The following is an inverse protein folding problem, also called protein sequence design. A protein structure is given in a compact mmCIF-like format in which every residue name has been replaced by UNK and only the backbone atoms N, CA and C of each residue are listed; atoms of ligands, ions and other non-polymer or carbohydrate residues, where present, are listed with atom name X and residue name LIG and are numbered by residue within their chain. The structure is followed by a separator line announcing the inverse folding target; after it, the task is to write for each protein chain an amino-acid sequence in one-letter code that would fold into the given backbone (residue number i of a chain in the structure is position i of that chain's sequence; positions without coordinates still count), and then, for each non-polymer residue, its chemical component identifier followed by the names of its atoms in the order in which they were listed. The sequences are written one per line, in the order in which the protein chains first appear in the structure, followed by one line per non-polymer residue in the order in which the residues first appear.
data_IF_031339607617
#
_entry.id   IF_031339607617
#
_cell.length_a   1.000
_cell.length_b   1.000
_cell.length_c   1.000
_cell.angle_alpha   90.00
_cell.angle_beta   90.00
_cell.angle_gamma   90.00
#
_symmetry.space_group_name_H-M   'P 1'
#
loop_
_entity.id
_entity.type
_entity.pdbx_description
1 polymer ?
#
# COMPACT_ATOMS: atom_id res chain seq x y z
N UNK A 1 46.20 -21.91 -36.54
CA UNK A 1 45.29 -22.26 -36.34
C UNK A 1 45.55 -23.58 -35.50
N UNK A 2 44.57 -23.44 -33.79
CA UNK A 2 42.59 -23.09 -33.90
C UNK A 2 42.65 -22.30 -32.47
N UNK A 3 43.17 -21.75 -31.77
CA UNK A 3 42.70 -20.78 -30.48
C UNK A 3 41.32 -20.52 -30.55
N UNK A 4 40.73 -20.50 -31.82
CA UNK A 4 39.74 -19.89 -32.26
C UNK A 4 38.37 -20.81 -32.07
N UNK A 5 38.57 -22.07 -32.73
CA UNK A 5 37.99 -22.96 -32.58
C UNK A 5 37.42 -23.83 -31.45
N UNK A 6 38.45 -23.99 -30.43
CA UNK A 6 38.18 -24.61 -29.04
C UNK A 6 37.54 -23.32 -28.33
N UNK A 7 37.47 -21.85 -28.55
CA UNK A 7 37.27 -20.91 -27.95
C UNK A 7 35.18 -21.20 -28.32
N UNK A 8 34.97 -21.30 -29.77
CA UNK A 8 33.82 -21.51 -30.05
C UNK A 8 33.05 -22.96 -30.27
N UNK A 9 33.39 -23.56 -29.56
CA UNK A 9 33.25 -25.31 -29.10
C UNK A 9 32.63 -25.50 -27.81
N UNK A 10 33.54 -24.46 -26.96
CA UNK A 10 33.82 -24.41 -25.23
C UNK A 10 32.25 -23.44 -25.27
N UNK A 11 31.86 -22.12 -26.07
CA UNK A 11 30.99 -21.21 -25.97
C UNK A 11 29.34 -22.16 -26.48
N UNK A 12 29.77 -22.54 -27.65
CA UNK A 12 28.54 -23.61 -27.84
C UNK A 12 28.06 -24.14 -26.80
N UNK A 13 28.78 -25.64 -26.21
CA UNK A 13 28.69 -26.10 -25.21
C UNK A 13 28.02 -25.46 -23.99
N UNK A 14 28.99 -24.26 -23.43
CA UNK A 14 28.07 -23.69 -22.68
C UNK A 14 26.39 -22.82 -22.75
N UNK A 15 26.09 -22.56 -23.92
CA UNK A 15 24.89 -21.98 -24.62
C UNK A 15 24.65 -23.00 -24.62
N UNK A 16 24.42 -24.07 -25.18
CA UNK A 16 23.70 -25.44 -25.65
C UNK A 16 23.53 -26.32 -24.04
N UNK A 17 24.73 -26.16 -22.71
CA UNK A 17 24.13 -26.40 -21.32
C UNK A 17 23.13 -25.55 -20.91
N UNK A 18 23.20 -24.52 -20.87
CA UNK A 18 22.24 -23.47 -20.62
C UNK A 18 20.87 -23.68 -20.81
N UNK A 19 20.92 -23.76 -22.76
CA UNK A 19 20.07 -23.70 -23.13
C UNK A 19 19.25 -25.14 -22.85
N UNK A 20 20.05 -26.04 -22.37
CA UNK A 20 19.37 -27.50 -21.61
C UNK A 20 19.17 -27.37 -20.43
N UNK A 21 19.70 -26.37 -19.56
CA UNK A 21 19.46 -25.71 -17.79
C UNK A 21 17.85 -25.50 -18.51
N UNK A 22 17.50 -24.19 -19.31
CA UNK A 22 16.48 -23.47 -19.39
C UNK A 22 15.67 -24.31 -19.99
N UNK A 23 15.74 -25.39 -21.22
CA UNK A 23 14.86 -26.26 -21.15
C UNK A 23 14.57 -27.33 -20.13
N UNK A 24 15.33 -27.59 -19.26
CA UNK A 24 14.67 -28.10 -18.22
C UNK A 24 14.17 -27.75 -17.49
N UNK A 25 14.01 -26.91 -17.00
CA UNK A 25 13.74 -25.62 -16.24
C UNK A 25 12.19 -25.17 -16.83
N UNK A 26 12.40 -25.37 -18.17
CA UNK A 26 10.26 -25.06 -19.29
C UNK A 26 9.91 -26.62 -19.07
N UNK A 27 10.43 -28.09 -18.45
CA UNK A 27 9.97 -29.08 -18.57
C UNK A 27 9.98 -29.31 -16.85
N UNK A 28 10.07 -28.72 -15.94
CA UNK A 28 9.97 -28.81 -14.38
C UNK A 28 8.58 -29.17 -14.30
N UNK A 29 8.25 -30.88 -14.05
CA UNK A 29 6.90 -30.93 -13.33
C UNK A 29 6.36 -30.15 -12.48
N UNK A 30 7.14 -29.76 -11.61
CA UNK A 30 6.60 -28.90 -10.11
C UNK A 30 6.38 -27.47 -10.97
N UNK A 31 6.63 -26.84 -11.71
CA UNK A 31 6.52 -25.67 -12.42
C UNK A 31 5.30 -25.38 -12.30
N UNK A 32 4.85 -26.54 -13.76
CA UNK A 32 3.37 -26.85 -14.23
C UNK A 32 2.52 -27.16 -13.33
N UNK A 33 2.64 -27.83 -11.99
CA UNK A 33 1.85 -28.38 -11.10
C UNK A 33 1.56 -26.96 -9.89
N UNK A 34 2.55 -26.01 -9.97
CA UNK A 34 2.47 -24.70 -9.08
C UNK A 34 1.69 -23.90 -9.82
N UNK A 35 2.08 -23.61 -11.44
CA UNK A 35 1.49 -22.95 -12.41
C UNK A 35 -0.40 -23.32 -12.51
N UNK A 36 -0.77 -24.86 -12.33
CA UNK A 36 -2.15 -25.48 -12.55
C UNK A 36 -2.81 -24.81 -11.20
N UNK A 37 -1.88 -25.24 -9.80
CA UNK A 37 -2.53 -24.78 -9.08
C UNK A 37 -3.03 -23.39 -8.38
N UNK A 38 -2.27 -22.33 -9.36
CA UNK A 38 -2.57 -20.99 -8.99
C UNK A 38 -3.23 -20.51 -10.30
N UNK A 39 -3.79 -21.07 -11.26
CA UNK A 39 -4.77 -21.00 -12.48
C UNK A 39 -6.60 -21.09 -11.73
N UNK A 40 -6.85 -19.79 -11.85
CA UNK A 40 -8.45 -19.44 -11.45
C UNK A 40 -9.07 -19.50 -12.42
N UNK A 41 -10.11 -20.78 -12.29
CA UNK A 41 -11.36 -20.71 -13.41
C UNK A 41 -12.06 -19.67 -13.04
N UNK A 42 -13.33 -19.36 -13.81
CA UNK A 42 -14.24 -18.46 -13.66
C UNK A 42 -15.11 -18.94 -12.45
N UNK A 43 -15.37 -20.01 -12.37
CA UNK A 43 -15.99 -21.10 -11.16
C UNK A 43 -15.01 -20.54 -9.71
N UNK A 44 -13.89 -20.50 -9.75
CA UNK A 44 -13.17 -20.27 -8.90
C UNK A 44 -13.27 -18.73 -8.13
N UNK A 45 -12.53 -17.69 -9.18
CA UNK A 45 -13.23 -16.77 -9.34
C UNK A 45 -14.73 -16.41 -8.44
N UNK A 46 -15.44 -17.18 -8.72
CA UNK A 46 -17.19 -16.70 -8.21
C UNK A 46 -17.14 -17.69 -6.78
N UNK A 47 -16.15 -18.76 -6.54
CA UNK A 47 -16.58 -18.99 -5.14
C UNK A 47 -15.55 -18.38 -4.32
N UNK A 48 -14.50 -18.10 -4.82
CA UNK A 48 -13.86 -16.79 -3.63
C UNK A 48 -14.60 -15.27 -3.44
N UNK A 49 -15.24 -15.07 -4.72
CA UNK A 49 -16.65 -13.84 -4.41
C UNK A 49 -17.80 -13.95 -3.24
N UNK A 50 -18.23 -15.07 -3.78
CA UNK A 50 -19.11 -15.57 -2.70
C UNK A 50 -18.67 -15.50 -0.71
N UNK A 51 -17.14 -16.41 -0.72
CA UNK A 51 -16.87 -16.75 0.31
C UNK A 51 -15.89 -15.20 1.09
N UNK A 52 -15.58 -14.25 0.40
CA UNK A 52 -15.48 -12.78 0.00
C UNK A 52 -17.06 -12.07 1.05
N UNK A 53 -17.87 -12.05 0.15
CA UNK A 53 -19.55 -11.71 0.80
C UNK A 53 -19.81 -12.55 2.44
N UNK A 54 -19.33 -13.66 2.37
CA UNK A 54 -19.84 -14.52 3.92
C UNK A 54 -19.42 -13.69 5.13
N UNK A 55 -17.82 -14.10 4.36
CA UNK A 55 -16.78 -13.36 5.53
C UNK A 55 -17.50 -11.89 5.81
N UNK A 56 -17.60 -11.04 5.18
CA UNK A 56 -18.38 -9.59 5.05
C UNK A 56 -19.33 -9.83 6.35
N UNK A 57 -20.49 -10.49 5.62
CA UNK A 57 -21.84 -10.77 6.63
C UNK A 57 -21.49 -11.06 7.98
N UNK A 58 -20.39 -12.68 8.40
CA UNK A 58 -19.94 -12.60 9.45
C UNK A 58 -19.23 -11.60 10.15
N UNK A 59 -18.61 -10.83 10.12
CA UNK A 59 -17.52 -9.63 10.42
C UNK A 59 -18.74 -8.54 10.75
N UNK A 60 -19.78 -8.19 10.10
CA UNK A 60 -20.97 -7.37 10.77
C UNK A 60 -22.17 -7.90 11.65
N UNK A 61 -22.04 -9.14 12.10
CA UNK A 61 -22.54 -9.25 13.34
C UNK A 61 -22.42 -9.05 14.22
N UNK A 62 -23.59 -8.76 15.14
CA UNK A 62 -23.57 -7.48 16.11
C UNK A 62 -23.47 -8.82 17.35
N UNK A 63 -23.53 -9.71 17.32
CA UNK A 63 -24.07 -11.10 18.39
C UNK A 63 -22.74 -11.51 18.59
N UNK A 64 -22.02 -12.00 17.42
CA UNK A 64 -20.28 -11.97 17.57
C UNK A 64 -19.17 -11.28 16.64
N UNK A 65 -18.88 -10.09 16.91
CA UNK A 65 -17.49 -9.49 17.22
C UNK A 65 -16.41 -10.49 16.68
N UNK A 66 -16.39 -10.32 15.59
CA UNK A 66 -14.59 -11.54 15.53
C UNK A 66 -15.07 -12.78 14.71
N UNK A 67 -16.24 -12.78 14.54
CA UNK A 67 -16.75 -14.26 13.38
C UNK A 67 -16.32 -13.84 12.01
N UNK A 68 -15.25 -14.52 11.78
CA UNK A 68 -15.09 -14.42 10.03
C UNK A 68 -13.71 -13.94 10.21
N UNK A 69 -12.87 -13.91 8.89
CA UNK A 69 -11.70 -13.37 8.69
C UNK A 69 -11.40 -11.85 8.28
N UNK A 70 -12.72 -11.07 8.37
CA UNK A 70 -12.62 -10.14 7.98
C UNK A 70 -13.73 -9.15 9.05
N UNK A 71 -12.78 -8.15 9.80
CA UNK A 71 -13.10 -7.81 11.03
C UNK A 71 -14.18 -6.41 11.01
N UNK A 72 -14.07 -6.40 9.56
CA UNK A 72 -15.77 -5.40 9.04
C UNK A 72 -15.34 -4.07 10.34
N UNK A 73 -14.27 -3.54 10.38
CA UNK A 73 -13.91 -2.37 11.57
C UNK A 73 -14.84 -0.79 11.43
N UNK A 74 -15.76 -0.24 12.69
CA UNK A 74 -16.45 1.21 12.00
C UNK A 74 -15.63 2.36 12.00
N UNK A 75 -15.81 3.00 11.04
CA UNK A 75 -15.11 3.91 10.44
C UNK A 75 -15.22 5.36 11.08
N UNK A 76 -16.23 5.60 11.35
CA UNK A 76 -17.09 6.26 12.51
C UNK A 76 -17.32 7.61 10.84
N UNK A 77 -17.21 7.21 9.62
CA UNK A 77 -17.28 7.83 8.81
C UNK A 77 -18.79 8.02 8.59
N UNK A 78 -19.86 8.74 8.50
CA UNK A 78 -21.05 8.72 8.18
C UNK A 78 -21.64 9.12 7.53
N UNK A 79 -21.12 10.13 7.04
CA UNK A 79 -20.95 10.96 5.19
C UNK A 79 -20.06 10.72 4.79
N UNK A 80 -20.16 11.13 3.59
CA UNK A 80 -19.24 11.55 2.30
C UNK A 80 -19.22 12.70 2.27
N UNK A 81 -18.09 13.44 1.24
CA UNK A 81 -17.68 14.68 0.98
C UNK A 81 -18.81 14.99 -0.02
N UNK A 82 -19.63 16.27 -0.09
CA UNK A 82 -20.60 16.50 -0.93
C UNK A 82 -19.96 17.45 -2.16
N UNK A 83 -18.70 18.18 -2.02
CA UNK A 83 -17.79 19.25 -2.97
C UNK A 83 -18.16 20.61 -2.38
N UNK A 84 -19.20 21.14 -1.51
CA UNK A 84 -19.42 22.65 -0.92
C UNK A 84 -18.73 23.12 0.51
N UNK A 85 -17.90 21.87 0.71
CA UNK A 85 -16.80 22.35 1.84
C UNK A 85 -15.97 22.98 1.49
N UNK A 86 -15.53 23.85 2.16
CA UNK A 86 -14.78 24.92 2.43
C UNK A 86 -13.32 25.33 3.25
N UNK A 87 -12.43 26.04 3.17
CA UNK A 87 -11.37 25.88 4.21
C UNK A 87 -9.52 25.27 3.79
N UNK A 88 -9.53 25.39 5.00
CA UNK A 88 -7.49 24.84 4.80
C UNK A 88 -7.80 23.65 5.76
N UNK A 89 -7.39 22.44 5.11
CA UNK A 89 -7.32 21.68 5.86
C UNK A 89 -5.85 21.06 5.47
N UNK A 90 -5.45 20.14 6.83
CA UNK A 90 -3.91 19.36 6.62
C UNK A 90 -4.79 17.85 6.99
N UNK A 91 -3.71 16.94 6.09
CA UNK A 91 -3.63 15.82 6.11
C UNK A 91 -2.16 15.07 6.31
N UNK A 92 -1.80 14.15 7.29
CA UNK A 92 -0.53 13.30 7.51
C UNK A 92 -1.72 11.58 6.56
N UNK A 93 -0.40 11.07 6.29
CA UNK A 93 -0.91 10.36 5.30
C UNK A 93 0.39 8.68 5.83
N UNK A 94 0.43 8.09 7.02
CA UNK A 94 1.36 7.72 7.72
C UNK A 94 0.76 6.20 6.79
N UNK A 95 1.78 5.29 5.84
CA UNK A 95 1.69 3.93 5.28
C UNK A 95 2.96 3.64 5.83
N UNK A 96 3.52 2.49 4.86
CA UNK A 96 4.37 1.79 5.60
C UNK A 96 6.00 2.50 5.64
N UNK A 97 5.97 2.44 4.43
CA UNK A 97 7.56 3.03 3.97
C UNK A 97 7.44 4.37 3.69
N UNK A 98 6.44 5.19 3.59
CA UNK A 98 6.33 6.70 2.69
C UNK A 98 5.28 7.09 4.00
N UNK A 99 6.02 8.48 4.04
CA UNK A 99 4.68 9.59 4.86
C UNK A 99 4.40 10.67 3.78
N UNK A 100 3.53 11.13 4.04
CA UNK A 100 2.75 12.43 3.73
C UNK A 100 2.43 13.43 4.42
N UNK A 101 2.81 14.78 3.63
CA UNK A 101 1.99 15.82 4.69
C UNK A 101 1.29 16.35 3.45
N UNK A 102 0.22 16.72 3.52
CA UNK A 102 -1.05 17.90 2.72
C UNK A 102 -1.49 19.23 2.96
N UNK A 103 -1.56 20.48 2.31
CA UNK A 103 -2.46 21.13 2.55
C UNK A 103 -3.43 21.72 1.86
N UNK A 104 -4.85 21.01 1.53
CA UNK A 104 -5.51 21.14 1.20
C UNK A 104 -6.47 22.41 1.17
N UNK A 105 -6.93 23.01 0.12
CA UNK A 105 -7.47 24.00 -0.01
C UNK A 105 -8.82 23.70 -0.72
N UNK A 106 -9.72 23.45 0.15
CA UNK A 106 -11.49 23.26 -0.49
C UNK A 106 -12.22 24.80 -0.99
N UNK A 107 -12.65 25.18 -2.09
CA UNK A 107 -13.45 26.08 -2.79
C UNK A 107 -15.16 26.25 -2.43
N UNK A 108 -15.56 25.29 -2.18
CA UNK A 108 -16.85 24.78 -2.40
C UNK A 108 -17.88 24.76 -3.29
N UNK A 109 -17.21 24.80 -4.03
CA UNK A 109 -17.80 25.02 -6.01
C UNK A 109 -17.47 24.06 -6.25
N UNK A 110 -16.84 22.68 -6.04
CA UNK A 110 -17.12 21.37 -6.60
C UNK A 110 -15.55 21.52 -7.60
N UNK A 111 -14.78 22.58 -7.41
CA UNK A 111 -13.59 22.69 -8.14
C UNK A 111 -12.06 22.17 -7.75
N UNK A 112 -11.53 22.07 -8.31
CA UNK A 112 -10.50 21.19 -7.76
C UNK A 112 -9.74 22.06 -6.68
N UNK A 113 -9.60 21.46 -5.79
CA UNK A 113 -8.87 21.52 -4.32
C UNK A 113 -7.10 22.04 -4.93
N UNK A 114 -6.41 23.28 -4.10
CA UNK A 114 -5.25 23.76 -4.13
C UNK A 114 -4.67 22.79 -3.37
N UNK A 115 -3.93 22.03 -3.56
CA UNK A 115 -2.99 20.85 -2.75
C UNK A 115 -1.40 21.50 -2.43
N UNK A 116 -0.60 21.52 -1.69
CA UNK A 116 0.34 21.57 -1.64
C UNK A 116 0.52 20.30 -1.00
N UNK A 117 2.08 19.63 -0.76
CA UNK A 117 2.66 18.05 -0.42
C UNK A 117 3.81 18.46 -0.06
N UNK A 118 4.18 17.58 1.06
CA UNK A 118 5.72 17.28 1.14
C UNK A 118 5.69 15.62 1.19
N UNK A 119 6.26 14.96 0.71
CA UNK A 119 6.48 13.26 0.10
C UNK A 119 7.79 12.87 1.02
N UNK A 120 7.74 12.26 2.01
CA UNK A 120 9.26 11.94 2.90
C UNK A 120 9.24 9.80 2.69
N UNK A 121 10.65 10.11 3.07
CA UNK A 121 10.68 8.08 3.02
C UNK A 121 10.73 7.98 4.78
N UNK A 122 9.90 6.86 5.78
CA UNK A 122 10.01 7.00 6.73
C UNK A 122 11.82 5.96 6.75
N UNK A 123 12.77 6.91 7.87
CA UNK A 123 13.91 5.60 7.91
C UNK A 123 13.40 4.71 8.06
N UNK A 124 14.40 3.29 8.00
CA UNK A 124 13.86 1.90 8.50
C UNK A 124 14.20 1.94 10.29
N UNK A 125 15.12 2.96 10.50
CA UNK A 125 15.28 2.19 12.18
C UNK A 125 14.08 3.25 12.81
N UNK A 126 13.71 3.98 12.88
CA UNK A 126 12.19 4.63 13.15
C UNK A 126 10.68 3.80 13.03
N UNK A 127 10.83 2.76 11.99
CA UNK A 127 9.88 1.93 11.62
C UNK A 127 9.76 0.55 12.61
N UNK A 128 10.91 0.53 13.29
CA UNK A 128 11.32 -0.68 13.90
C UNK A 128 11.40 0.01 15.99
N UNK A 129 11.38 1.20 15.34
CA UNK A 129 11.90 1.99 16.72
C UNK A 129 11.22 1.69 17.99
N UNK A 130 10.76 3.48 18.57
CA UNK A 130 9.76 3.54 19.96
C UNK A 130 9.07 4.60 18.97
N UNK A 131 7.82 4.20 19.73
CA UNK A 131 6.58 4.89 19.38
C UNK A 131 7.11 6.52 19.16
N UNK A 132 7.39 7.10 20.79
CA UNK A 132 8.23 8.22 20.59
C UNK A 132 9.12 8.82 19.48
N UNK A 133 10.16 8.11 18.94
CA UNK A 133 10.80 8.49 17.81
C UNK A 133 10.16 9.01 16.44
N UNK A 134 9.20 7.97 16.62
CA UNK A 134 8.38 7.71 15.00
C UNK A 134 7.45 8.98 15.28
N UNK A 135 6.99 9.45 16.00
CA UNK A 135 6.24 10.84 16.27
C UNK A 135 6.86 11.59 16.76
N UNK A 136 7.95 12.18 17.02
CA UNK A 136 8.75 13.31 17.18
C UNK A 136 9.20 13.48 15.85
N UNK A 137 9.77 12.26 15.13
CA UNK A 137 9.99 12.79 13.51
C UNK A 137 8.82 13.24 12.63
N UNK A 138 7.61 12.59 12.93
CA UNK A 138 6.70 13.35 11.88
C UNK A 138 6.33 14.69 12.67
N UNK A 139 6.30 14.78 13.79
CA UNK A 139 6.02 16.38 14.68
C UNK A 139 7.06 17.31 14.02
N UNK A 140 8.57 16.78 13.74
CA UNK A 140 9.56 18.04 13.03
C UNK A 140 9.07 17.93 11.67
N UNK A 141 8.80 17.06 11.47
CA UNK A 141 8.70 16.95 9.56
C UNK A 141 6.94 18.42 9.55
N UNK A 142 6.17 17.91 10.19
CA UNK A 142 4.89 18.65 10.22
C UNK A 142 5.52 20.21 10.36
N UNK A 143 6.02 20.49 11.63
CA UNK A 143 6.69 21.72 11.78
C UNK A 143 7.29 22.24 10.68
N UNK A 144 8.20 21.68 9.93
CA UNK A 144 9.34 21.96 9.05
C UNK A 144 7.82 22.39 7.90
N UNK A 145 7.34 21.57 7.62
CA UNK A 145 5.99 21.72 6.41
C UNK A 145 5.04 23.27 6.71
N UNK A 146 4.64 23.25 7.70
CA UNK A 146 3.87 24.43 8.31
C UNK A 146 4.90 25.95 8.13
N UNK A 147 6.20 25.81 8.09
CA UNK A 147 7.12 26.66 8.30
C UNK A 147 6.45 27.95 7.38
N UNK A 148 5.72 29.14 8.01
CA UNK A 148 5.35 30.12 6.85
C UNK A 148 4.28 30.22 6.40
N UNK A 149 3.25 29.13 7.15
CA UNK A 149 1.87 29.21 6.65
C UNK A 149 1.54 30.46 7.87
N UNK A 150 0.16 30.96 8.06
CA UNK A 150 -0.18 32.06 8.20
C UNK A 150 -0.39 31.61 9.72
N UNK A 151 -0.35 32.13 11.19
CA UNK A 151 -0.38 31.23 12.26
C UNK A 151 -1.82 31.74 12.05
N UNK A 152 -2.73 30.63 12.78
CA UNK A 152 -4.08 30.50 12.44
C UNK A 152 -4.92 30.71 14.11
N UNK A 153 -5.68 31.59 14.03
CA UNK A 153 -6.98 32.04 15.05
C UNK A 153 -7.19 30.68 15.85
N UNK A 154 -6.98 29.45 15.53
CA UNK A 154 -7.34 28.12 15.99
C UNK A 154 -6.94 27.32 15.39
N UNK A 155 -6.53 26.24 16.07
CA UNK A 155 -5.65 25.11 15.45
C UNK A 155 -6.55 24.86 14.47
N UNK A 156 -5.69 24.45 13.34
CA UNK A 156 -5.60 23.65 12.13
C UNK A 156 -6.56 22.37 12.30
N UNK A 157 -7.52 22.07 11.38
CA UNK A 157 -8.34 20.97 10.62
C UNK A 157 -7.15 20.14 10.73
N UNK A 158 -6.96 19.21 11.20
CA UNK A 158 -5.90 18.13 10.86
C UNK A 158 -6.49 16.14 10.56
N UNK A 159 -6.76 15.77 9.32
CA UNK A 159 -6.76 14.23 9.13
C UNK A 159 -5.56 13.48 9.23
N UNK A 160 -5.70 12.59 9.96
CA UNK A 160 -4.37 11.32 10.16
C UNK A 160 -4.79 9.99 9.55
N UNK A 161 -4.39 9.71 8.29
CA UNK A 161 -4.66 8.56 7.49
C UNK A 161 -3.54 7.51 7.92
N UNK A 162 -3.85 6.82 9.37
CA UNK A 162 -3.03 6.10 9.45
C UNK A 162 -3.16 4.59 8.84
N UNK A 163 -2.62 4.02 8.12
CA UNK A 163 -2.65 2.75 7.05
C UNK A 163 -2.20 1.23 7.67
N UNK A 164 -2.77 1.22 9.26
CA UNK A 164 -2.11 0.32 10.04
C UNK A 164 -4.06 -0.24 10.72
N UNK A 165 -4.43 -0.92 11.20
CA UNK A 165 -5.25 -1.93 11.65
C UNK A 165 -5.61 -1.10 12.67
N UNK A 166 -6.68 -0.87 13.36
CA UNK A 166 -6.74 0.27 14.41
C UNK A 166 -8.27 0.28 15.46
N UNK A 167 -8.46 -0.25 16.45
CA UNK A 167 -9.68 0.39 17.18
C UNK A 167 -9.75 1.46 16.87
N UNK A 168 -10.79 2.50 16.67
CA UNK A 168 -11.01 3.69 16.86
C UNK A 168 -11.93 3.97 17.96
#
# INVERSE_FOLDING_TARGET
MDSIIVKAVAGLLVAGGAYLVLRKFRKSSVLSEVRESCELSLTDLKAIVEDFISQMHAGLRADKPDCGSLPMLPSFATFLPTGKETGTFFALDLGGTNFRILRVTLKGDGSRPDVKTMDMRCPPHLMTGSAEDLFAFIADCLARFIQGEPRPASPWPLGFTFSFPMRQ
#
